data_IF_586418874793
#
_entry.id   IF_586418874793
#
_cell.length_a   1.000
_cell.length_b   1.000
_cell.length_c   1.000
_cell.angle_alpha   90.00
_cell.angle_beta   90.00
_cell.angle_gamma   90.00
#
_symmetry.space_group_name_H-M   'P 1'
#
loop_
_entity.id
_entity.type
_entity.pdbx_description
1 polymer ?
#
# COMPACT_ATOMS: atom_id res chain seq x y z
N UNK A 1 -15.08 14.66 -3.74
CA UNK A 1 -14.87 12.84 -3.19
C UNK A 1 -14.38 12.52 -2.15
N UNK A 2 -14.85 11.61 -1.36
CA UNK A 2 -14.20 11.49 0.12
C UNK A 2 -12.89 10.51 -0.23
N UNK A 3 -11.77 11.42 -0.17
CA UNK A 3 -10.59 10.80 -0.10
C UNK A 3 -9.94 9.35 1.26
N UNK A 4 -10.04 8.14 0.32
CA UNK A 4 -9.44 7.68 1.40
C UNK A 4 -8.61 8.18 1.81
N UNK A 5 -8.12 7.19 3.72
CA UNK A 5 -6.92 7.85 4.05
C UNK A 5 -6.17 6.60 4.34
N UNK A 6 -5.03 7.13 4.74
CA UNK A 6 -3.85 5.01 4.39
C UNK A 6 -3.50 4.82 5.68
N UNK A 7 -3.49 3.84 6.51
CA UNK A 7 -2.65 3.76 7.42
C UNK A 7 -1.52 2.43 6.69
N UNK A 8 -0.15 2.25 7.94
CA UNK A 8 1.06 1.36 8.08
C UNK A 8 0.81 0.40 9.18
N UNK A 9 0.81 -0.92 9.07
CA UNK A 9 1.47 -1.72 10.20
C UNK A 9 2.68 -1.48 10.80
N UNK A 10 2.55 -1.84 11.57
CA UNK A 10 3.99 -1.67 12.39
C UNK A 10 5.18 -2.47 11.40
N UNK A 11 5.10 -3.56 11.15
CA UNK A 11 6.04 -3.76 10.13
C UNK A 11 6.72 -2.90 8.89
N UNK A 12 5.74 -2.92 8.20
CA UNK A 12 5.57 -1.62 7.17
C UNK A 12 6.35 -0.60 7.71
N UNK A 13 6.06 0.16 8.59
CA UNK A 13 7.14 1.21 9.38
C UNK A 13 8.17 0.95 9.33
N UNK A 14 8.71 -0.15 10.41
CA UNK A 14 10.07 -0.67 10.44
C UNK A 14 10.82 -0.85 8.58
N UNK A 15 9.94 -1.35 7.77
CA UNK A 15 10.45 -1.22 6.67
C UNK A 15 10.81 -0.19 6.01
N UNK A 16 10.26 1.32 5.82
CA UNK A 16 10.40 2.02 5.59
C UNK A 16 11.89 2.73 5.95
N UNK A 17 11.64 3.08 7.35
CA UNK A 17 12.78 3.11 8.36
C UNK A 17 14.21 2.67 7.67
N UNK A 18 13.93 1.32 7.31
CA UNK A 18 15.21 0.35 6.97
C UNK A 18 15.79 1.10 5.65
N UNK A 19 14.32 2.12 4.13
CA UNK A 19 15.01 2.14 3.39
C UNK A 19 16.27 3.34 3.25
N UNK A 20 17.66 2.67 2.94
CA UNK A 20 18.37 3.83 2.86
C UNK A 20 18.51 4.87 1.27
N UNK A 21 18.29 6.09 1.55
CA UNK A 21 17.85 6.86 0.58
C UNK A 21 16.49 7.60 0.86
N UNK A 22 16.96 8.93 1.53
CA UNK A 22 15.31 9.65 1.90
C UNK A 22 14.43 9.70 0.39
N UNK A 23 15.28 9.48 -1.18
CA UNK A 23 14.19 9.86 -1.97
C UNK A 23 13.54 8.53 -2.75
N UNK A 24 14.14 7.61 -2.08
CA UNK A 24 12.77 6.19 -2.32
C UNK A 24 12.03 6.00 -1.45
N UNK A 25 12.79 6.64 0.06
CA UNK A 25 11.26 6.42 0.71
C UNK A 25 9.90 7.27 0.83
N UNK A 26 10.25 8.98 0.61
CA UNK A 26 9.65 9.66 -0.18
C UNK A 26 8.56 8.97 -1.65
N UNK A 27 9.26 8.49 -1.79
CA UNK A 27 8.68 7.53 -2.88
C UNK A 27 7.63 6.59 -3.09
N UNK A 28 7.83 5.90 -1.87
CA UNK A 28 6.89 4.92 -1.39
C UNK A 28 6.12 5.21 -0.85
N UNK A 29 6.07 6.17 0.49
CA UNK A 29 5.21 7.35 0.62
C UNK A 29 4.29 8.21 -0.13
N UNK A 30 4.78 8.64 -0.94
CA UNK A 30 3.77 9.50 -1.85
C UNK A 30 2.89 8.42 -2.95
N UNK A 31 3.53 6.83 -3.33
CA UNK A 31 2.94 5.81 -3.65
C UNK A 31 1.64 5.45 -2.82
N UNK A 32 1.82 5.30 -1.12
CA UNK A 32 0.37 5.14 -0.49
C UNK A 32 -0.53 6.37 -0.49
N UNK A 33 -0.28 7.94 -0.33
CA UNK A 33 -0.83 8.78 -0.51
C UNK A 33 -1.83 8.74 -2.04
N UNK A 34 -1.03 8.58 -2.72
CA UNK A 34 -1.84 8.15 -4.36
C UNK A 34 -2.83 6.87 -4.24
N UNK A 35 -2.23 6.10 -3.33
CA UNK A 35 -3.06 4.37 -3.42
C UNK A 35 -4.67 5.18 -2.36
N UNK A 36 -4.53 6.04 -1.44
CA UNK A 36 -5.72 6.40 -0.75
C UNK A 36 -6.44 7.61 -1.38
N UNK A 37 -5.94 8.22 -2.76
CA UNK A 37 -6.84 8.71 -3.49
C UNK A 37 -7.77 7.88 -5.01
N UNK A 38 -6.67 6.68 -4.62
CA UNK A 38 -7.36 5.31 -6.22
C UNK A 38 -7.03 4.24 -5.36
N UNK A 39 -7.43 3.45 -4.53
CA UNK A 39 -7.56 2.67 -4.25
C UNK A 39 -7.47 1.38 -5.48
N UNK A 40 -8.05 1.28 -6.19
CA UNK A 40 -8.35 0.24 -7.12
C UNK A 40 -7.77 0.49 -8.57
N UNK A 41 -6.96 1.76 -8.72
CA UNK A 41 -6.86 2.13 -10.14
C UNK A 41 -5.22 1.73 -10.69
N UNK A 42 -4.77 0.47 -10.01
CA UNK A 42 -3.55 -0.26 -10.65
C UNK A 42 -3.01 -0.93 -9.89
N UNK A 43 -3.66 -1.88 -9.13
CA UNK A 43 -3.83 -3.43 -8.99
C UNK A 43 -3.87 -4.08 -9.93
N UNK A 44 -3.07 -4.51 -10.13
CA UNK A 44 -2.34 -5.44 -10.96
C UNK A 44 -3.17 -7.06 -10.40
N UNK A 45 -4.63 -7.04 -10.64
CA UNK A 45 -5.05 -8.41 -9.84
C UNK A 45 -3.91 -9.40 -9.41
N UNK A 46 -3.92 -9.63 -8.67
CA UNK A 46 -3.00 -10.82 -8.05
C UNK A 46 -3.63 -11.39 -6.47
N UNK A 47 -4.72 -12.09 -6.25
CA UNK A 47 -5.21 -12.74 -5.22
C UNK A 47 -6.34 -11.92 -4.28
N UNK A 48 -7.65 -11.95 -4.68
CA UNK A 48 -8.26 -11.70 -3.63
C UNK A 48 -8.19 -12.77 -2.71
N UNK A 49 -8.21 -12.57 -1.20
CA UNK A 49 -8.71 -13.54 -0.15
C UNK A 49 -9.98 -13.81 0.28
N UNK A 50 -10.28 -14.97 0.90
CA UNK A 50 -11.56 -15.48 0.78
C UNK A 50 -12.94 -14.76 1.48
N UNK A 51 -12.30 -13.64 1.94
CA UNK A 51 -13.20 -12.41 2.08
C UNK A 51 -13.61 -10.86 1.51
N UNK A 52 -11.95 -11.36 -0.03
CA UNK A 52 -12.29 -10.08 -1.16
C UNK A 52 -11.86 -9.01 -0.93
N UNK A 53 -10.69 -8.92 0.27
CA UNK A 53 -10.50 -7.38 0.75
C UNK A 53 -8.69 -6.91 0.79
N UNK A 54 -7.89 -8.71 0.46
CA UNK A 54 -6.73 -8.29 0.65
C UNK A 54 -5.96 -8.02 -1.32
N UNK A 55 -5.30 -6.93 -1.25
CA UNK A 55 -4.57 -6.61 -2.42
C UNK A 55 -3.48 -6.53 -3.02
N UNK A 56 -2.64 -6.71 -3.42
CA UNK A 56 -1.32 -6.88 -3.87
C UNK A 56 -1.04 -5.90 -4.96
N UNK A 57 0.68 -5.59 -4.86
CA UNK A 57 0.74 -4.64 -5.74
C UNK A 57 2.20 -4.65 -6.20
N UNK A 58 3.03 -4.70 -7.46
CA UNK A 58 4.41 -3.77 -7.50
C UNK A 58 4.56 -3.13 -8.14
N UNK A 59 5.28 -1.97 -7.01
CA UNK A 59 5.61 -0.93 -7.40
C UNK A 59 6.94 -0.42 -7.89
N UNK A 60 7.40 0.41 -8.72
CA UNK A 60 9.10 0.48 -8.93
C UNK A 60 10.22 -0.61 -9.05
N UNK A 61 9.19 -1.31 -9.63
CA UNK A 61 9.97 -2.89 -10.35
C UNK A 61 10.86 -3.25 -9.63
N UNK A 62 10.45 -3.53 -7.71
CA UNK A 62 11.03 -3.35 -7.13
C UNK A 62 10.32 -3.69 -5.64
N UNK A 63 9.22 -2.79 -4.98
CA UNK A 63 8.46 -3.27 -4.30
C UNK A 63 7.35 -3.91 -4.33
N UNK A 64 6.69 -4.86 -3.65
CA UNK A 64 5.71 -5.62 -3.10
C UNK A 64 4.89 -5.29 -1.79
N UNK A 65 3.55 -4.42 -2.35
CA UNK A 65 3.12 -4.29 -1.07
C UNK A 65 1.77 -5.12 -1.42
N UNK A 66 1.35 -5.28 0.18
CA UNK A 66 0.04 -5.92 0.48
C UNK A 66 -0.89 -5.15 1.36
N UNK A 67 -1.98 -4.74 0.98
CA UNK A 67 -3.19 -3.78 1.58
C UNK A 67 -4.01 -3.94 1.10
N UNK A 68 -5.04 -3.51 2.16
CA UNK A 68 -6.93 -4.29 2.56
C UNK A 68 -7.35 -2.53 2.27
N UNK A 69 -8.45 -2.88 1.37
CA UNK A 69 -9.37 -1.68 1.96
C UNK A 69 -10.50 -1.65 3.04
N UNK A 70 -10.70 -0.78 3.54
CA UNK A 70 -11.71 -0.98 4.85
C UNK A 70 -12.69 0.30 4.00
N UNK A 71 -13.76 -0.26 3.61
CA UNK A 71 -14.41 0.63 2.73
C UNK A 71 -15.55 1.69 4.10
N UNK A 72 -15.81 0.62 5.26
CA UNK A 72 -16.90 1.10 6.19
C UNK A 72 -16.01 2.53 7.13
N UNK A 73 -14.82 2.56 6.92
CA UNK A 73 -14.24 3.69 7.64
C UNK A 73 -13.28 4.59 6.32
N UNK A 74 -13.60 4.04 5.47
CA UNK A 74 -12.45 4.59 4.23
C UNK A 74 -11.56 4.79 4.07
N UNK A 75 -10.30 3.29 4.74
CA UNK A 75 -9.34 3.29 5.05
C UNK A 75 -8.69 2.52 4.19
N UNK A 76 -7.42 2.12 3.49
CA UNK A 76 -6.06 1.78 3.06
C UNK A 76 -5.50 1.13 4.14
N UNK A 77 -5.44 -0.09 4.16
CA UNK A 77 -4.21 -0.63 5.68
C UNK A 77 -3.44 -1.43 4.63
N UNK A 78 -2.46 -0.70 5.42
CA UNK A 78 -1.24 -1.32 4.01
C UNK A 78 -0.71 -2.17 4.99
N UNK A 79 -0.97 -3.61 4.83
CA UNK A 79 -0.28 -4.68 5.93
C UNK A 79 1.43 -5.11 5.30
N UNK A 80 1.72 -5.56 4.26
CA UNK A 80 3.28 -5.53 4.18
C UNK A 80 3.87 -4.91 3.63
N UNK A 81 5.23 -4.38 2.96
CA UNK A 81 6.13 -3.90 2.20
C UNK A 81 7.39 -4.59 2.01
N UNK A 82 7.45 -5.45 0.97
CA UNK A 82 8.68 -6.26 0.57
C UNK A 82 9.23 -6.49 -0.39
N UNK A 83 10.20 -6.74 -1.05
CA UNK A 83 11.12 -6.71 -1.87
C UNK A 83 10.43 -7.99 -3.04
N UNK A 84 9.80 -6.78 -3.90
CA UNK A 84 9.53 -8.39 -5.15
C UNK A 84 10.74 -9.05 -5.95
#
# INVERSE_FOLDING_TARGET
MSEFTWSASQQVVERLLQIRGTGQRQKVTDFFDRLSSDPLGNSKEDFLDEDGNIYHLVVFDRWLITYHIDDAIRQVNVLALELS
#
